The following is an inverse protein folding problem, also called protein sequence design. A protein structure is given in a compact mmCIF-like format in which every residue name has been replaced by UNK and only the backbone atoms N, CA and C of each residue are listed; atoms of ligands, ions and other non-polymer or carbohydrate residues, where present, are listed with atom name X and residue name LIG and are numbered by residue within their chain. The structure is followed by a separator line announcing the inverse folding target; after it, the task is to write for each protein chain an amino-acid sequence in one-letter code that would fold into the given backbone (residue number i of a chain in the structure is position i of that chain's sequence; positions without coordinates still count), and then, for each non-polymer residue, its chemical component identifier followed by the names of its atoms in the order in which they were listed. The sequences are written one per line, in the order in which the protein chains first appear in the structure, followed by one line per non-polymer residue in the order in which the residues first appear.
data_IF_485173235592
#
_entry.id   IF_485173235592
#
_cell.length_a   1.000
_cell.length_b   1.000
_cell.length_c   1.000
_cell.angle_alpha   90.00
_cell.angle_beta   90.00
_cell.angle_gamma   90.00
#
_symmetry.space_group_name_H-M   'P 1'
#
loop_
_entity.id
_entity.type
_entity.pdbx_description
1 polymer ?
#
# COMPACT_ATOMS: atom_id res chain seq x y z
N UNK A 1 -3.94 -12.39 -7.37
CA UNK A 1 -4.98 -12.97 -7.66
C UNK A 1 -5.16 -13.71 -8.68
N UNK A 2 -4.32 -13.58 -9.72
CA UNK A 2 -4.32 -14.21 -11.37
C UNK A 2 -5.08 -14.91 -11.66
N UNK A 3 -6.55 -15.09 -12.26
CA UNK A 3 -6.88 -16.35 -12.81
C UNK A 3 -7.30 -17.83 -12.01
N UNK A 4 -6.91 -17.79 -11.15
CA UNK A 4 -7.39 -19.28 -10.64
C UNK A 4 -8.29 -19.35 -9.78
N UNK A 5 -9.11 -20.13 -10.28
CA UNK A 5 -10.85 -20.73 -9.57
C UNK A 5 -10.49 -19.90 -8.04
N UNK A 6 -11.72 -18.93 -7.86
CA UNK A 6 -11.27 -18.58 -6.46
C UNK A 6 -12.40 -19.82 -5.38
N UNK A 7 -11.31 -20.64 -4.87
CA UNK A 7 -11.36 -21.36 -3.93
C UNK A 7 -12.67 -20.66 -2.95
N UNK A 8 -13.88 -21.15 -3.16
CA UNK A 8 -14.91 -20.78 -1.92
C UNK A 8 -14.87 -21.57 -0.55
N UNK A 9 -14.03 -22.71 -0.80
CA UNK A 9 -14.11 -23.64 0.14
C UNK A 9 -12.90 -23.13 1.25
N UNK A 10 -11.73 -22.25 0.40
CA UNK A 10 -10.27 -21.21 1.22
C UNK A 10 -11.41 -20.32 1.91
N UNK A 11 -12.28 -19.51 1.28
CA UNK A 11 -12.39 -18.58 2.19
C UNK A 11 -13.80 -19.14 3.34
N UNK A 12 -14.35 -20.51 2.90
CA UNK A 12 -15.05 -20.75 4.39
C UNK A 12 -14.12 -21.09 5.39
N UNK A 13 -12.82 -21.65 4.96
CA UNK A 13 -12.06 -22.29 6.31
C UNK A 13 -10.99 -20.70 6.96
N UNK A 14 -10.92 -20.11 5.89
CA UNK A 14 -10.28 -18.64 6.61
C UNK A 14 -11.10 -17.97 7.20
N UNK A 15 -12.72 -18.11 7.05
CA UNK A 15 -13.66 -17.50 8.37
C UNK A 15 -13.68 -18.12 9.56
N UNK A 16 -13.12 -19.75 9.53
CA UNK A 16 -13.41 -20.04 10.68
C UNK A 16 -11.62 -20.02 11.31
N UNK A 17 -10.84 -20.03 10.61
CA UNK A 17 -8.90 -20.19 11.30
C UNK A 17 -8.88 -18.08 11.36
N UNK A 18 -9.45 -17.58 11.55
CA UNK A 18 -9.48 -15.62 11.43
C UNK A 18 -10.40 -15.17 12.07
N UNK A 19 -9.98 -14.27 13.52
CA UNK A 19 -10.50 -13.48 13.73
C UNK A 19 -10.53 -11.74 13.03
N UNK A 20 -10.18 -11.90 12.57
CA UNK A 20 -9.35 -10.31 12.06
C UNK A 20 -9.12 -10.77 10.31
N UNK A 21 -9.71 -9.42 9.71
CA UNK A 21 -9.84 -9.35 8.30
C UNK A 21 -9.47 -7.81 7.85
N UNK A 22 -8.64 -8.03 7.05
CA UNK A 22 -8.16 -6.52 6.09
C UNK A 22 -9.42 -6.50 5.42
N UNK A 23 -10.27 -5.29 5.19
CA UNK A 23 -11.34 -5.08 4.55
C UNK A 23 -11.33 -3.75 4.16
N UNK A 24 -9.87 -3.15 4.27
CA UNK A 24 -10.06 -1.71 3.76
C UNK A 24 -8.46 -2.04 3.78
N UNK A 25 -7.95 -1.81 2.19
CA UNK A 25 -6.28 -1.99 1.13
C UNK A 25 -6.25 -0.49 0.73
N UNK A 26 -5.55 0.56 1.27
CA UNK A 26 -5.18 1.47 0.43
C UNK A 26 -4.56 1.22 -0.84
N UNK A 27 -4.12 0.02 -1.43
CA UNK A 27 -3.81 0.02 -2.62
C UNK A 27 -5.14 -0.77 -3.65
N UNK A 28 -5.89 -1.56 -2.90
CA UNK A 28 -6.94 -2.29 -3.91
C UNK A 28 -7.96 -0.74 -3.74
N UNK A 29 -8.64 -1.33 -4.92
CA UNK A 29 -10.20 -0.20 -5.87
C UNK A 29 -11.23 -0.55 -4.51
N UNK A 30 -12.16 0.50 -4.37
CA UNK A 30 -13.29 0.37 -3.48
C UNK A 30 -14.03 -0.73 -3.43
N UNK A 31 -14.29 -1.61 -5.29
CA UNK A 31 -15.01 -2.40 -5.16
C UNK A 31 -14.60 -3.87 -4.94
N UNK A 32 -13.71 -4.11 -4.45
CA UNK A 32 -12.44 -5.09 -3.76
C UNK A 32 -12.69 -4.80 -2.89
N UNK A 33 -12.65 -3.84 -1.90
CA UNK A 33 -12.84 -3.77 -0.53
C UNK A 33 -14.11 -3.40 0.14
N UNK A 34 -14.91 -3.55 -0.66
CA UNK A 34 -16.54 -3.58 -0.60
C UNK A 34 -16.57 -4.57 -1.03
N UNK A 35 -16.76 -6.03 -1.59
CA UNK A 35 -16.64 -7.01 -1.31
C UNK A 35 -16.60 -7.56 -0.30
N UNK A 36 -14.80 -7.40 -0.04
CA UNK A 36 -14.65 -7.93 1.29
C UNK A 36 -15.26 -7.58 2.42
N UNK A 37 -15.65 -5.82 2.83
CA UNK A 37 -16.04 -5.70 3.78
C UNK A 37 -17.39 -6.23 3.89
N UNK A 38 -18.05 -7.01 2.75
CA UNK A 38 -19.55 -7.23 2.67
C UNK A 38 -19.56 -8.69 3.40
N UNK A 39 -18.53 -9.13 2.70
CA UNK A 39 -18.31 -11.01 3.27
C UNK A 39 -17.85 -10.68 4.81
N UNK A 40 -17.03 -10.57 5.38
CA UNK A 40 -16.38 -10.15 6.58
C UNK A 40 -18.07 -9.93 7.58
N UNK A 41 -18.62 -8.90 7.67
CA UNK A 41 -19.79 -8.58 7.91
C UNK A 41 -20.55 -9.67 8.23
N UNK A 42 -21.07 -10.45 6.96
CA UNK A 42 -22.10 -11.22 6.43
C UNK A 42 -21.63 -12.66 7.25
N UNK A 43 -20.47 -12.61 8.01
CA UNK A 43 -20.27 -14.23 8.78
C UNK A 43 -20.52 -14.08 10.13
N UNK A 44 -22.17 -14.59 10.19
CA UNK A 44 -22.79 -14.59 11.72
C UNK A 44 -22.27 -16.02 12.05
N UNK A 45 -22.48 -15.92 13.66
CA UNK A 45 -21.76 -17.30 14.50
C UNK A 45 -22.22 -18.71 13.43
N UNK A 46 -23.84 -18.63 13.20
CA UNK A 46 -24.64 -19.89 12.90
C UNK A 46 -23.32 -20.23 11.12
N UNK A 47 -23.17 -19.35 10.21
CA UNK A 47 -22.22 -19.38 9.18
C UNK A 47 -20.93 -19.64 9.39
N UNK A 48 -20.36 -19.32 11.08
CA UNK A 48 -18.53 -20.03 10.91
C UNK A 48 -18.91 -21.45 11.51
N UNK A 49 -20.04 -21.58 12.37
CA UNK A 49 -20.11 -22.99 13.15
C UNK A 49 -20.79 -24.06 12.06
N UNK A 50 -21.45 -23.17 10.68
CA UNK A 50 -21.84 -24.28 9.34
C UNK A 50 -20.49 -24.71 8.77
N UNK A 51 -19.51 -23.58 8.69
CA UNK A 51 -18.47 -24.24 7.82
C UNK A 51 -17.35 -24.09 8.75
N UNK A 52 -17.46 -24.51 9.70
CA UNK A 52 -16.79 -25.36 11.06
C UNK A 52 -16.99 -27.04 11.15
N UNK A 53 -18.21 -27.35 10.81
CA UNK A 53 -18.59 -28.38 10.58
C UNK A 53 -18.28 -29.21 9.50
N UNK A 54 -18.56 -28.03 8.28
CA UNK A 54 -18.64 -28.56 6.88
C UNK A 54 -17.09 -29.03 6.43
N UNK A 55 -16.09 -28.10 7.11
CA UNK A 55 -14.57 -28.56 7.00
C UNK A 55 -13.51 -29.16 8.06
N UNK A 56 -14.91 -29.83 8.96
CA UNK A 56 -13.79 -30.58 10.53
C UNK A 56 -13.10 -29.83 11.18
N UNK A 57 -13.17 -28.40 11.12
CA UNK A 57 -12.46 -27.47 11.69
C UNK A 57 -12.95 -27.10 13.13
N UNK A 58 -12.19 -26.36 13.85
CA UNK A 58 -12.97 -25.92 15.70
C UNK A 58 -11.89 -24.93 15.32
N UNK A 59 -13.29 -23.42 15.65
CA UNK A 59 -12.86 -22.32 15.55
C UNK A 59 -11.76 -21.94 16.51
N UNK A 60 -12.23 -23.07 18.00
CA UNK A 60 -11.03 -22.29 19.38
C UNK A 60 -9.58 -23.03 19.31
N UNK A 61 -9.36 -23.97 18.06
CA UNK A 61 -8.02 -24.84 17.59
C UNK A 61 -7.43 -23.32 17.16
N UNK A 62 -7.83 -22.35 16.22
CA UNK A 62 -7.25 -21.13 16.12
C UNK A 62 -7.68 -20.20 17.29
N UNK A 63 -7.80 -20.16 17.98
CA UNK A 63 -8.19 -18.86 19.12
C UNK A 63 -9.56 -17.74 18.37
N UNK A 64 -10.07 -18.55 17.90
CA UNK A 64 -11.38 -17.61 16.93
C UNK A 64 -12.93 -17.62 17.89
N UNK A 65 -13.22 -17.12 18.80
CA UNK A 65 -14.63 -17.16 18.94
C UNK A 65 -15.53 -16.78 18.06
N UNK A 66 -16.46 -18.03 17.78
CA UNK A 66 -17.95 -17.68 17.03
C UNK A 66 -18.70 -17.17 17.63
N UNK A 67 -19.04 -16.86 18.35
CA UNK A 67 -20.27 -15.62 18.85
C UNK A 67 -19.49 -14.04 18.76
N UNK A 68 -18.18 -14.01 18.26
CA UNK A 68 -17.83 -12.44 18.44
C UNK A 68 -17.86 -11.85 17.05
N UNK A 69 -18.52 -10.75 16.78
CA UNK A 69 -17.83 -10.39 15.03
C UNK A 69 -17.29 -10.46 15.18
N UNK A 70 -16.59 -10.38 13.45
CA UNK A 70 -15.06 -10.68 12.82
C UNK A 70 -14.53 -9.17 13.31
N UNK A 71 -13.34 -8.68 13.31
CA UNK A 71 -12.74 -7.47 14.02
C UNK A 71 -12.63 -6.74 12.13
N UNK A 72 -12.69 -5.90 12.09
CA UNK A 72 -12.26 -5.24 10.57
C UNK A 72 -10.87 -4.66 11.18
N UNK A 73 -10.16 -4.52 9.93
CA UNK A 73 -9.03 -3.77 10.00
C UNK A 73 -8.53 -3.59 8.65
N UNK A 74 -7.82 -2.34 8.43
CA UNK A 74 -6.99 -1.71 7.48
C UNK A 74 -5.50 -1.49 7.30
N UNK A 75 -5.50 -1.27 5.84
CA UNK A 75 -3.59 -1.40 5.77
C UNK A 75 -3.61 -0.87 4.52
N UNK A 76 -2.48 0.35 4.50
CA UNK A 76 -2.10 0.89 3.12
C UNK A 76 -1.66 0.66 2.34
N UNK A 77 -0.96 -1.09 2.43
CA UNK A 77 -0.33 -1.65 1.53
C UNK A 77 0.95 -1.05 0.48
N UNK A 78 1.54 0.31 0.99
CA UNK A 78 1.68 1.29 0.26
C UNK A 78 3.84 0.29 0.50
N UNK A 79 3.95 -0.47 -0.55
CA UNK A 79 5.42 -0.56 -0.88
C UNK A 79 5.91 0.46 -1.16
N UNK A 80 5.78 1.80 -1.66
CA UNK A 80 6.70 2.63 -1.91
C UNK A 80 6.82 3.99 -0.69
N UNK A 81 6.18 3.93 0.42
CA UNK A 81 6.40 4.63 1.31
C UNK A 81 5.44 6.23 1.26
N UNK A 82 4.63 6.65 -0.27
CA UNK A 82 4.52 7.85 -0.20
C UNK A 82 2.86 8.00 0.27
N UNK A 83 2.59 6.98 0.16
CA UNK A 83 0.88 6.94 0.80
C UNK A 83 0.80 6.17 2.57
N UNK A 84 2.08 5.82 2.85
CA UNK A 84 2.02 4.93 4.08
C UNK A 84 1.44 6.04 4.99
N UNK A 85 0.11 5.46 6.03
CA UNK A 85 -0.58 6.29 6.89
C UNK A 85 -1.99 6.97 6.24
N UNK A 86 -2.02 7.05 5.11
CA UNK A 86 -2.93 7.00 4.95
C UNK A 86 -4.48 6.53 4.65
N UNK A 87 -4.01 5.15 4.76
CA UNK A 87 -4.79 3.80 5.32
C UNK A 87 -4.65 2.86 5.74
N UNK A 88 -5.55 2.01 7.09
CA UNK A 88 -4.65 1.77 7.72
C UNK A 88 -5.86 1.35 9.04
N UNK A 89 -4.91 1.02 10.17
CA UNK A 89 -6.21 0.26 11.51
C UNK A 89 -5.85 1.55 12.42
N UNK A 90 -6.87 1.95 13.01
CA UNK A 90 -7.06 2.56 14.34
C UNK A 90 -7.06 1.81 15.39
N UNK A 91 -6.15 2.03 16.32
CA UNK A 91 -6.58 1.13 17.94
C UNK A 91 -7.06 2.48 18.48
N UNK A 92 -8.39 1.95 19.96
CA UNK A 92 -8.87 2.60 20.18
C UNK A 92 -8.65 2.36 21.72
N UNK A 93 -7.68 2.57 22.46
CA UNK A 93 -6.88 3.10 23.78
C UNK A 93 -8.00 3.46 24.71
N UNK A 94 -8.67 3.25 25.54
CA UNK A 94 -9.87 4.22 26.27
C UNK A 94 -8.78 4.75 27.46
N UNK A 95 -9.03 6.34 27.43
CA UNK A 95 -8.26 6.88 28.57
C UNK A 95 -7.00 6.75 28.06
N UNK A 96 -6.45 7.52 26.72
CA UNK A 96 -5.07 6.93 26.39
C UNK A 96 -4.45 7.88 26.78
N UNK A 97 -4.62 9.17 26.91
CA UNK A 97 -3.75 10.69 27.64
C UNK A 97 -3.42 10.56 28.54
N UNK A 98 -4.30 9.58 29.59
CA UNK A 98 -4.38 9.39 31.02
C UNK A 98 -2.97 8.28 31.11
N UNK A 99 -3.44 7.04 30.40
CA UNK A 99 -2.51 6.12 30.70
C UNK A 99 -0.77 6.00 29.89
N UNK A 100 -0.34 6.95 29.17
CA UNK A 100 0.16 7.47 28.09
C UNK A 100 1.48 7.71 29.48
N UNK A 101 0.83 8.67 30.35
CA UNK A 101 1.63 9.31 31.67
C UNK A 101 2.56 7.83 32.62
N UNK A 102 1.51 7.03 32.09
CA UNK A 102 2.41 5.70 33.46
C UNK A 102 2.71 4.26 32.18
N UNK A 103 2.35 4.35 31.60
CA UNK A 103 2.05 2.98 30.68
C UNK A 103 2.91 3.32 29.17
N UNK A 104 3.65 1.67 28.95
CA UNK A 104 4.41 1.95 27.58
C UNK A 104 3.39 2.00 26.51
N UNK A 105 3.40 3.30 25.26
CA UNK A 105 2.74 3.40 24.27
C UNK A 105 2.76 1.62 23.57
N UNK A 106 3.72 0.74 23.93
CA UNK A 106 3.45 -0.59 22.58
C UNK A 106 2.93 -1.16 23.49
N UNK A 107 2.65 -1.43 25.13
CA UNK A 107 1.97 -1.71 25.57
C UNK A 107 0.18 -1.67 25.46
N UNK A 108 0.26 -0.05 25.11
CA UNK A 108 -1.65 0.11 25.40
C UNK A 108 -1.78 -0.32 23.79
N UNK A 109 -0.76 -0.39 22.58
CA UNK A 109 -1.45 -0.86 21.31
C UNK A 109 -1.18 -2.18 21.41
N UNK A 110 -1.02 -3.36 21.89
CA UNK A 110 -0.93 -4.33 22.42
C UNK A 110 -2.07 -5.21 22.95
N UNK A 111 -2.61 -3.96 23.83
CA UNK A 111 -4.28 -4.76 24.79
C UNK A 111 -5.08 -4.39 23.71
N UNK A 112 -5.01 -3.12 23.26
CA UNK A 112 -5.90 -2.80 21.65
C UNK A 112 -5.92 -3.49 20.54
N UNK A 113 -4.76 -4.23 20.29
CA UNK A 113 -5.57 -5.20 19.34
C UNK A 113 -5.59 -6.80 20.27
N UNK A 114 -5.02 -7.04 21.18
CA UNK A 114 -5.69 -8.41 21.37
C UNK A 114 -7.43 -8.26 22.00
N UNK A 115 -7.57 -6.86 22.75
CA UNK A 115 -9.24 -6.86 22.67
C UNK A 115 -9.97 -6.81 21.57
N UNK A 116 -9.19 -6.54 20.23
CA UNK A 116 -9.79 -5.99 19.14
C UNK A 116 -10.64 -4.18 19.39
N UNK A 117 -10.28 -3.69 20.22
CA UNK A 117 -10.12 -2.49 19.72
C UNK A 117 -9.64 -2.18 18.60
N UNK A 118 -10.57 -2.10 17.56
CA UNK A 118 -9.38 -1.77 16.18
C UNK A 118 -10.91 -1.34 15.03
N UNK A 119 -10.41 -0.62 14.29
CA UNK A 119 -10.88 0.04 13.00
C UNK A 119 -10.54 0.42 11.81
N UNK A 120 -10.82 0.25 11.07
CA UNK A 120 -10.21 0.63 9.86
C UNK A 120 -10.16 2.01 9.69
N UNK A 121 -9.47 3.02 9.13
CA UNK A 121 -9.79 4.08 8.14
C UNK A 121 -8.93 4.71 7.06
N UNK A 122 -9.40 5.42 6.53
CA UNK A 122 -8.82 5.94 5.31
C UNK A 122 -9.29 5.99 3.90
N UNK A 123 -8.72 6.19 2.72
CA UNK A 123 -8.86 6.06 1.70
C UNK A 123 -8.55 5.10 0.51
N UNK A 124 -9.09 4.14 -0.29
CA UNK A 124 -8.79 3.71 -0.74
C UNK A 124 -8.16 4.04 -1.85
N UNK A 125 -7.51 3.20 -2.83
CA UNK A 125 -6.64 3.43 -3.80
C UNK A 125 -7.63 4.14 -5.10
N UNK A 126 -7.31 5.30 -5.99
CA UNK A 126 -7.74 5.80 -6.62
C UNK A 126 -6.62 5.59 -8.15
N UNK A 127 -6.75 5.65 -9.28
CA UNK A 127 -5.67 5.51 -10.46
C UNK A 127 -4.78 6.23 -10.72
N UNK A 128 -5.29 7.71 -9.77
CA UNK A 128 -4.37 8.36 -9.72
C UNK A 128 -2.67 8.62 -8.62
N UNK A 129 -3.36 7.60 -7.63
CA UNK A 129 -2.16 7.05 -6.72
C UNK A 129 -1.60 5.70 -7.49
N UNK A 130 -2.23 5.11 -7.56
CA UNK A 130 -1.38 4.07 -8.52
C UNK A 130 -0.30 4.79 -9.72
N UNK A 131 -0.54 5.77 -9.98
CA UNK A 131 0.23 6.03 -11.05
C UNK A 131 1.38 6.84 -10.52
N UNK A 132 0.62 7.79 -9.39
CA UNK A 132 2.02 8.20 -8.95
C UNK A 132 3.15 7.19 -7.99
N UNK A 133 2.74 6.29 -7.65
CA UNK A 133 2.90 4.90 -6.92
C UNK A 133 4.26 4.49 -8.05
N UNK A 134 3.81 3.95 -9.20
CA UNK A 134 4.68 3.80 -10.57
C UNK A 134 5.73 4.64 -10.78
N UNK A 135 5.40 5.86 -11.04
CA UNK A 135 6.46 7.07 -10.92
C UNK A 135 7.27 7.21 -9.98
N UNK A 136 7.08 7.00 -8.55
CA UNK A 136 8.22 6.59 -7.85
C UNK A 136 8.84 5.50 -7.53
N UNK A 137 7.92 4.35 -8.13
CA UNK A 137 9.12 3.04 -8.40
C UNK A 137 10.22 2.95 -9.24
N UNK A 138 9.55 3.79 -10.39
CA UNK A 138 10.69 4.01 -11.72
C UNK A 138 11.62 4.59 -11.21
N UNK A 139 11.37 5.83 -10.93
CA UNK A 139 12.22 7.07 -10.41
C UNK A 139 13.32 6.32 -9.21
N UNK A 140 13.14 5.04 -8.39
CA UNK A 140 13.61 4.35 -7.58
C UNK A 140 14.99 3.45 -8.17
N UNK A 141 13.83 2.60 -9.34
CA UNK A 141 14.71 1.88 -10.39
C UNK A 141 16.13 2.68 -11.36
N UNK A 142 15.34 3.43 -11.78
CA UNK A 142 16.79 4.57 -12.55
C UNK A 142 17.27 5.25 -11.59
N UNK A 143 17.88 5.18 -10.33
CA UNK A 143 18.63 5.48 -9.77
C UNK A 143 19.19 4.79 -8.92
N UNK A 144 18.63 3.50 -8.42
CA UNK A 144 19.27 2.53 -7.61
C UNK A 144 20.09 1.27 -8.92
N UNK A 145 21.05 0.78 -8.57
CA UNK A 145 21.96 -0.25 -9.48
C UNK A 145 21.08 -1.43 -9.33
N UNK A 146 20.65 -1.65 -8.07
CA UNK A 146 20.63 -2.85 -7.75
C UNK A 146 18.49 -3.12 -8.26
N UNK A 147 18.27 -3.88 -8.79
CA UNK A 147 16.86 -4.22 -9.44
C UNK A 147 16.08 -4.33 -8.09
N UNK A 148 14.83 -3.95 -7.83
CA UNK A 148 14.20 -4.18 -6.20
C UNK A 148 13.25 -5.20 -6.14
N UNK A 149 13.61 -5.84 -7.61
CA UNK A 149 13.02 -7.66 -7.42
C UNK A 149 11.60 -7.72 -8.01
N UNK A 150 10.94 -6.35 -8.37
CA UNK A 150 9.67 -6.33 -9.37
C UNK A 150 10.02 -7.01 -10.41
N UNK A 151 11.02 -7.04 -11.24
CA UNK A 151 11.05 -8.19 -12.45
C UNK A 151 10.93 -9.48 -12.16
N UNK A 152 11.41 -9.82 -10.72
CA UNK A 152 11.70 -11.27 -10.35
C UNK A 152 10.01 -11.86 -10.11
N UNK A 153 9.36 -11.01 -10.17
CA UNK A 153 7.73 -10.89 -9.35
C UNK A 153 6.92 -11.23 -10.79
N UNK A 154 7.06 -10.43 -11.53
CA UNK A 154 6.54 -10.21 -13.25
C UNK A 154 7.12 -11.81 -14.42
N UNK A 155 8.41 -11.72 -13.82
CA UNK A 155 8.91 -12.67 -14.06
C UNK A 155 8.55 -13.70 -13.75
N UNK A 156 7.85 -14.61 -12.88
CA UNK A 156 7.90 -15.63 -12.67
C UNK A 156 6.44 -15.94 -12.50
N UNK A 157 5.26 -14.91 -13.01
CA UNK A 157 3.43 -15.52 -12.68
C UNK A 157 3.13 -14.43 -14.04
N UNK A 158 3.81 -13.95 -14.92
CA UNK A 158 3.23 -13.29 -16.22
C UNK A 158 2.94 -13.79 -17.27
N UNK A 159 2.55 -13.70 -18.26
CA UNK A 159 2.12 -14.28 -20.06
C UNK A 159 3.31 -13.97 -20.39
N UNK A 160 3.21 -14.78 -21.69
CA UNK A 160 4.82 -14.03 -22.69
C UNK A 160 4.90 -12.69 -23.24
N UNK A 161 3.18 -12.16 -22.68
CA UNK A 161 3.43 -10.30 -23.60
C UNK A 161 4.23 -9.65 -22.05
N UNK A 162 3.47 -10.18 -20.97
CA UNK A 162 4.68 -9.28 -19.72
C UNK A 162 5.26 -9.63 -19.45
N UNK A 163 6.35 -10.76 -19.83
CA UNK A 163 7.60 -10.88 -19.59
C UNK A 163 8.06 -10.07 -21.07
N UNK A 164 7.73 -9.94 -21.84
CA UNK A 164 8.30 -9.24 -22.97
C UNK A 164 8.88 -8.18 -22.93
N UNK A 165 7.30 -7.34 -22.82
CA UNK A 165 6.81 -5.86 -21.76
C UNK A 165 7.70 -5.81 -20.56
N UNK A 166 8.10 -6.40 -19.95
CA UNK A 166 9.20 -5.84 -18.78
C UNK A 166 10.66 -6.51 -19.14
N UNK A 167 10.83 -7.11 -20.45
CA UNK A 167 12.32 -7.08 -20.84
C UNK A 167 12.52 -5.97 -21.16
N UNK A 168 11.65 -5.27 -22.18
CA UNK A 168 11.49 -3.83 -23.18
C UNK A 168 11.57 -3.08 -21.74
N UNK A 169 10.78 -2.87 -21.16
CA UNK A 169 10.85 -1.56 -19.71
C UNK A 169 12.69 -1.37 -19.12
N UNK A 170 12.60 -2.99 -18.72
CA UNK A 170 14.13 -3.14 -17.95
C UNK A 170 15.48 -2.98 -18.84
N UNK A 171 15.59 -2.95 -20.50
CA UNK A 171 16.49 -2.57 -21.13
C UNK A 171 16.13 -1.03 -21.07
N UNK A 172 15.34 -0.14 -21.33
CA UNK A 172 15.16 1.06 -21.28
C UNK A 172 15.42 1.63 -19.90
N UNK A 173 15.27 1.07 -18.66
CA UNK A 173 15.29 1.51 -17.50
C UNK A 173 17.42 1.32 -17.19
N UNK A 174 17.72 0.43 -17.81
CA UNK A 174 19.23 0.26 -17.56
C UNK A 174 20.01 1.04 -18.32
N UNK A 175 19.23 1.61 -19.37
CA UNK A 175 20.03 2.56 -20.39
C UNK A 175 19.90 3.96 -19.83
N UNK A 176 18.81 4.21 -19.28
CA UNK A 176 18.40 5.75 -18.26
C UNK A 176 19.40 5.29 -16.76
N UNK A 177 19.46 4.06 -16.31
CA UNK A 177 21.10 4.47 -15.11
C UNK A 177 22.15 4.54 -15.74
N UNK A 178 22.32 3.71 -17.00
CA UNK A 178 24.13 4.45 -17.71
C UNK A 178 23.95 5.92 -17.79
N UNK A 179 23.00 6.66 -18.45
CA UNK A 179 23.03 7.94 -18.33
C UNK A 179 23.07 9.18 -17.17
N UNK A 180 24.14 9.53 -16.89
CA UNK A 180 24.38 10.52 -15.62
C UNK A 180 23.18 11.20 -15.23
N UNK A 181 22.80 12.31 -16.24
CA UNK A 181 21.94 13.23 -16.40
C UNK A 181 20.62 12.46 -16.20
N UNK A 182 19.71 11.62 -16.76
CA UNK A 182 18.73 10.84 -16.77
C UNK A 182 18.44 10.61 -15.40
N UNK A 183 19.50 9.98 -14.53
CA UNK A 183 19.82 9.35 -13.09
C UNK A 183 19.75 10.24 -12.41
N UNK A 184 20.28 11.36 -12.46
CA UNK A 184 19.86 12.98 -11.75
C UNK A 184 18.52 13.40 -11.86
N UNK A 185 18.12 13.44 -12.55
CA UNK A 185 16.47 13.77 -13.04
C UNK A 185 15.77 12.73 -12.29
N UNK A 186 15.90 11.41 -12.47
CA UNK A 186 14.79 10.55 -11.35
C UNK A 186 14.78 10.72 -10.00
N UNK A 187 16.64 11.22 -9.62
CA UNK A 187 16.78 11.49 -8.36
C UNK A 187 15.99 12.39 -7.65
N UNK A 188 15.88 13.58 -8.38
CA UNK A 188 15.06 14.71 -8.10
C UNK A 188 13.44 13.88 -7.98
N UNK A 189 12.97 13.84 -9.52
CA UNK A 189 11.18 13.04 -9.13
C UNK A 189 11.45 12.41 -7.95
N UNK A 190 12.11 11.37 -7.52
CA UNK A 190 12.04 10.18 -6.33
C UNK A 190 12.39 11.51 -5.00
N UNK A 191 13.12 12.60 -4.82
CA UNK A 191 13.29 13.46 -3.78
C UNK A 191 11.89 14.16 -3.76
N UNK A 192 11.69 14.83 -4.66
CA UNK A 192 10.44 15.39 -4.60
C UNK A 192 8.76 14.88 -3.93
N UNK A 193 8.86 13.71 -4.42
CA UNK A 193 7.92 12.61 -4.55
C UNK A 193 7.91 12.37 -2.76
N UNK A 194 9.18 12.19 -2.78
CA UNK A 194 9.14 11.78 -0.35
C UNK A 194 9.23 13.78 -0.18
N UNK A 195 9.33 14.64 -0.22
CA UNK A 195 8.91 15.85 0.21
C UNK A 195 9.95 16.92 0.48
N UNK A 196 11.02 16.55 -0.35
CA UNK A 196 12.48 16.41 0.22
C UNK A 196 12.34 18.20 -1.11
N UNK A 197 13.41 19.23 -0.77
CA UNK A 197 13.18 20.33 -2.00
C UNK A 197 14.58 19.53 -2.48
N UNK A 198 14.30 20.02 -3.91
CA UNK A 198 15.46 19.91 -4.62
C UNK A 198 16.88 20.67 -4.34
N UNK A 199 17.90 20.26 -3.73
CA UNK A 199 19.37 21.21 -3.31
C UNK A 199 19.48 22.32 -4.88
N UNK A 200 19.77 23.54 -4.16
CA UNK A 200 20.14 24.16 -5.13
C UNK A 200 21.35 24.23 -5.87
N UNK A 201 22.30 23.95 -5.73
CA UNK A 201 23.74 23.52 -6.41
C UNK A 201 23.28 21.88 -7.20
N UNK A 202 22.34 21.22 -6.99
CA UNK A 202 21.95 20.12 -8.12
C UNK A 202 21.11 20.95 -9.05
N UNK A 203 20.73 22.03 -9.49
CA UNK A 203 19.72 22.25 -9.97
C UNK A 203 20.65 22.75 -11.21
N UNK A 204 21.94 23.08 -11.06
CA UNK A 204 22.95 23.80 -12.01
C UNK A 204 23.47 22.30 -12.66
N UNK A 205 23.39 21.42 -12.39
CA UNK A 205 23.95 20.46 -12.49
C UNK A 205 23.04 19.00 -13.71
N UNK A 206 21.46 20.15 -13.39
CA UNK A 206 20.48 19.57 -14.56
C UNK A 206 20.85 19.81 -15.83
N UNK A 207 20.51 19.15 -16.48
CA UNK A 207 20.64 19.16 -18.29
C UNK A 207 19.86 20.18 -18.64
N UNK A 208 20.07 21.43 -19.30
CA UNK A 208 18.73 22.51 -19.83
C UNK A 208 17.58 21.89 -20.33
N UNK A 209 17.51 20.51 -20.85
CA UNK A 209 16.62 19.82 -21.68
C UNK A 209 15.32 19.71 -20.17
N UNK A 210 15.34 19.44 -19.33
CA UNK A 210 15.13 18.93 -17.54
C UNK A 210 14.61 19.94 -17.00
N UNK A 211 15.39 21.35 -17.27
CA UNK A 211 15.04 22.99 -16.30
C UNK A 211 13.39 22.86 -15.68
N UNK A 212 12.58 23.05 -17.23
CA UNK A 212 11.20 23.08 -17.47
C UNK A 212 10.70 22.31 -16.33
N UNK A 213 10.70 21.12 -16.06
CA UNK A 213 10.22 20.32 -14.96
C UNK A 213 10.53 20.55 -13.23
N UNK A 214 11.77 21.21 -13.16
CA UNK A 214 12.45 21.60 -11.69
C UNK A 214 11.28 22.59 -10.85
N UNK A 215 10.59 23.34 -11.55
CA UNK A 215 9.70 24.18 -10.68
C UNK A 215 8.39 23.41 -10.43
N UNK A 216 8.51 22.47 -11.00
CA UNK A 216 6.86 21.19 -11.16
C UNK A 216 7.33 20.40 -9.81
N UNK A 217 8.81 19.97 -9.84
CA UNK A 217 9.19 19.23 -8.81
C UNK A 217 9.20 20.26 -7.77
N UNK A 218 9.41 21.12 -7.20
CA UNK A 218 9.44 21.69 -6.11
C UNK A 218 8.06 21.89 -5.96
N UNK A 219 7.14 22.58 -6.52
CA UNK A 219 5.57 21.94 -6.17
C UNK A 219 5.10 21.42 -5.57
N UNK A 220 5.61 19.78 -6.22
CA UNK A 220 5.30 18.70 -6.04
C UNK A 220 6.25 18.39 -4.56
N UNK A 221 7.48 18.78 -3.85
CA UNK A 221 8.18 18.50 -2.91
C UNK A 221 7.25 19.35 -1.55
N UNK A 222 6.68 21.02 -1.86
CA UNK A 222 5.82 21.11 -1.40
C UNK A 222 4.78 20.86 -0.75
N UNK A 223 3.97 20.72 -2.03
CA UNK A 223 2.62 20.04 -1.58
C UNK A 223 2.39 18.68 -1.19
N UNK A 224 3.29 17.77 -0.65
CA UNK A 224 3.65 16.70 0.26
C UNK A 224 3.13 16.69 1.82
N UNK A 225 3.74 18.19 2.40
CA UNK A 225 2.98 18.41 3.55
C UNK A 225 1.57 18.62 3.95
N UNK A 226 1.17 18.65 2.79
CA UNK A 226 -0.47 19.48 2.69
C UNK A 226 -1.33 18.33 2.30
N UNK A 227 -2.33 18.28 2.33
CA UNK A 227 -3.50 17.31 1.99
C UNK A 227 -2.99 16.35 0.84
N UNK A 228 -3.87 15.30 0.84
CA UNK A 228 -3.80 13.90 0.41
C UNK A 228 -3.57 14.19 -1.24
N UNK A 229 -4.84 14.96 -1.20
CA UNK A 229 -5.55 15.05 -2.54
C UNK A 229 -4.78 16.44 -3.05
N UNK A 230 -4.21 16.94 -2.62
CA UNK A 230 -3.64 18.87 -3.03
C UNK A 230 -2.20 17.44 -3.52
N UNK A 231 -2.05 16.79 -3.56
CA UNK A 231 -0.66 16.27 -3.24
C UNK A 231 -0.76 15.13 -4.83
N UNK A 232 -1.67 15.04 -4.97
CA UNK A 232 -1.84 13.36 -5.49
C UNK A 232 -2.50 14.79 -7.14
N UNK A 233 -3.63 15.86 -6.96
CA UNK A 233 -3.74 16.78 -8.25
C UNK A 233 -2.05 17.13 -8.81
N UNK A 234 -0.99 17.94 -7.86
CA UNK A 234 0.22 18.18 -8.20
C UNK A 234 0.66 17.58 -8.99
N UNK A 235 0.96 16.25 -8.27
CA UNK A 235 1.67 15.34 -9.19
C UNK A 235 1.04 15.15 -10.75
N UNK A 236 -0.25 14.10 -10.79
CA UNK A 236 -0.86 14.50 -11.56
C UNK A 236 -1.07 15.88 -12.89
N UNK A 237 -0.86 17.00 -12.46
CA UNK A 237 -0.51 18.00 -13.40
C UNK A 237 0.80 17.80 -14.11
N UNK A 238 1.78 16.70 -13.26
CA UNK A 238 3.35 17.41 -13.68
C UNK A 238 3.11 15.84 -15.14
N UNK A 239 2.49 14.45 -14.68
CA UNK A 239 2.34 13.28 -15.46
C UNK A 239 1.47 13.71 -16.91
N UNK A 240 0.62 14.47 -16.70
CA UNK A 240 -0.47 15.11 -18.10
C UNK A 240 0.14 15.87 -19.01
#
# INVERSE_FOLDING_TARGET
TSNENIDLELFEKLAVMFQRFEVLNGQRDLWQSTLTLNWAQGLTPEKIQAYARKHNLDPHDFNVDPHVPKILVGGSDDHMGIFAGQCGTRLMVPNLQQRLNTEEPSKLALEAIRAGNMSPYGHVAENQKLNIALLDYFSQIATKIEDPGLLRILLHRGEAFDKLACFGLSNVLLELQKNKQSRKFFEFVHDALQGKKPNRMLKWKVSKKYRFCIAHLERIAASRNGTAEAFTNTVNSFIT
#
